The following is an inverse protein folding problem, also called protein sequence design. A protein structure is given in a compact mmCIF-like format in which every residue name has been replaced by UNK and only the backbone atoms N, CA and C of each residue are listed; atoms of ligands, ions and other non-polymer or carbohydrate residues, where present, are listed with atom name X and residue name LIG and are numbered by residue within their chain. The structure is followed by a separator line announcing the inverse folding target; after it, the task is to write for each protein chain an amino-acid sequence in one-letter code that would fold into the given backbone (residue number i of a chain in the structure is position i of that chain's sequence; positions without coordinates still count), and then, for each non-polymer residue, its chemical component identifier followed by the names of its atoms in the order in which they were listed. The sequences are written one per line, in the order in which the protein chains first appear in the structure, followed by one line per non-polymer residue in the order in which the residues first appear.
data_IF_057375488398
#
_entry.id   IF_057375488398
#
_cell.length_a   1.000
_cell.length_b   1.000
_cell.length_c   1.000
_cell.angle_alpha   90.00
_cell.angle_beta   90.00
_cell.angle_gamma   90.00
#
_symmetry.space_group_name_H-M   'P 1'
#
loop_
_entity.id
_entity.type
_entity.pdbx_description
1 polymer ?
#
# COMPACT_ATOMS: atom_id res chain seq x y z
N UNK A 1 -58.98 40.25 35.88
CA UNK A 1 -58.11 39.49 35.20
C UNK A 1 -57.76 38.94 33.86
N UNK A 2 -57.00 39.55 33.06
CA UNK A 2 -56.52 39.16 31.52
C UNK A 2 -55.46 37.93 31.48
N UNK A 3 -55.74 37.22 31.27
CA UNK A 3 -54.83 36.13 30.24
C UNK A 3 -53.96 36.09 29.41
N UNK A 4 -52.96 36.55 29.45
CA UNK A 4 -51.98 36.82 28.68
C UNK A 4 -51.87 35.12 28.16
N UNK A 5 -51.52 35.13 26.78
CA UNK A 5 -51.50 33.76 25.70
C UNK A 5 -49.55 34.00 25.22
N UNK A 6 -48.99 33.06 25.93
CA UNK A 6 -47.52 33.12 25.51
C UNK A 6 -47.84 32.31 24.32
N UNK A 7 -47.32 33.08 22.78
CA UNK A 7 -47.08 31.79 21.75
C UNK A 7 -45.70 32.02 21.89
N UNK A 8 -45.45 30.62 21.96
CA UNK A 8 -44.49 29.88 21.59
C UNK A 8 -43.78 29.74 20.34
N UNK A 9 -43.08 30.29 20.10
CA UNK A 9 -42.10 30.64 18.38
C UNK A 9 -41.31 29.05 18.59
N UNK A 10 -41.70 27.78 18.55
CA UNK A 10 -41.21 26.59 17.55
C UNK A 10 -40.06 27.25 16.48
N UNK A 11 -38.83 27.45 17.06
CA UNK A 11 -37.61 27.79 15.75
C UNK A 11 -37.44 26.28 15.67
N UNK A 12 -37.77 25.88 14.34
CA UNK A 12 -37.75 24.47 13.98
C UNK A 12 -36.05 24.87 13.12
N UNK A 13 -35.18 23.36 13.89
CA UNK A 13 -33.71 23.56 13.91
C UNK A 13 -33.95 22.55 12.53
N UNK A 14 -33.76 23.29 11.31
CA UNK A 14 -33.31 22.77 9.98
C UNK A 14 -32.20 22.04 10.48
N UNK A 15 -32.19 20.25 10.61
CA UNK A 15 -31.17 19.36 10.69
C UNK A 15 -30.53 19.57 8.97
N UNK A 16 -29.59 20.94 8.68
CA UNK A 16 -28.98 20.68 7.28
C UNK A 16 -27.75 19.10 7.34
N UNK A 17 -28.36 18.11 6.98
CA UNK A 17 -27.73 16.46 6.99
C UNK A 17 -26.31 17.16 6.12
N UNK A 18 -25.19 17.50 6.65
CA UNK A 18 -24.02 17.33 5.64
C UNK A 18 -24.10 15.78 5.07
N UNK A 19 -24.15 15.88 3.79
CA UNK A 19 -24.25 14.17 3.31
C UNK A 19 -22.41 14.29 3.54
N UNK A 20 -22.15 13.38 4.60
CA UNK A 20 -20.93 12.87 4.60
C UNK A 20 -21.01 11.72 3.64
N UNK A 21 -20.35 11.86 2.31
CA UNK A 21 -20.44 11.05 1.24
C UNK A 21 -19.13 10.06 1.69
N UNK A 22 -19.36 9.10 2.32
CA UNK A 22 -18.44 7.74 2.47
C UNK A 22 -18.45 7.22 1.05
N UNK A 23 -17.59 7.14 0.68
CA UNK A 23 -16.85 6.55 -0.68
C UNK A 23 -16.88 4.57 -0.73
N UNK A 24 -17.74 3.86 -1.42
CA UNK A 24 -17.32 2.31 -1.00
C UNK A 24 -16.49 2.72 -2.31
N UNK A 25 -15.99 0.65 -1.72
CA UNK A 25 -15.40 -0.13 -2.74
C UNK A 25 -15.37 0.06 -4.20
N UNK A 26 -16.92 -0.20 -4.44
CA UNK A 26 -17.78 -0.17 -5.61
C UNK A 26 -17.93 1.52 -6.35
N UNK A 27 -17.25 2.10 -5.69
CA UNK A 27 -17.32 3.31 -6.56
C UNK A 27 -16.04 3.70 -7.50
N UNK A 28 -14.97 2.93 -6.33
CA UNK A 28 -13.40 3.36 -6.91
C UNK A 28 -13.01 1.81 -8.33
N UNK A 29 -14.26 0.58 -7.93
CA UNK A 29 -13.63 -0.10 -9.01
C UNK A 29 -14.25 0.03 -10.36
N UNK A 30 -15.75 1.10 -10.71
CA UNK A 30 -16.05 1.23 -11.92
C UNK A 30 -14.61 1.57 -12.35
N UNK A 31 -14.16 2.71 -12.09
CA UNK A 31 -12.53 3.09 -12.97
C UNK A 31 -11.57 1.88 -13.04
N UNK A 32 -11.08 1.44 -11.66
CA UNK A 32 -10.69 0.73 -11.38
C UNK A 32 -9.82 -0.66 -11.75
N UNK A 33 -11.28 -1.41 -11.85
CA UNK A 33 -11.78 -2.84 -12.32
C UNK A 33 -11.34 -3.03 -13.59
N UNK A 34 -11.05 -2.16 -14.75
CA UNK A 34 -10.42 -2.29 -15.94
C UNK A 34 -9.11 -2.28 -16.09
N UNK A 35 -8.73 -4.03 -16.36
CA UNK A 35 -7.22 -4.28 -17.17
C UNK A 35 -6.32 -3.41 -17.85
N UNK A 36 -6.85 -2.47 -18.61
CA UNK A 36 -6.34 -1.38 -19.65
C UNK A 36 -6.44 0.31 -18.80
N UNK A 37 -6.76 0.33 -17.75
CA UNK A 37 -6.72 1.34 -17.13
C UNK A 37 -5.58 1.43 -16.04
N UNK A 38 -4.88 2.56 -17.15
CA UNK A 38 -3.02 3.09 -17.18
C UNK A 38 -3.17 4.59 -16.69
N UNK A 39 -2.25 5.04 -16.30
CA UNK A 39 -2.02 6.67 -16.50
C UNK A 39 -0.25 6.93 -16.81
N UNK A 40 0.29 8.14 -16.90
CA UNK A 40 1.65 8.34 -17.20
C UNK A 40 2.48 9.31 -16.05
N UNK A 41 3.00 7.79 -15.21
CA UNK A 41 3.92 8.50 -13.90
C UNK A 41 5.72 8.70 -14.05
N UNK A 42 5.47 10.14 -14.45
CA UNK A 42 7.47 10.05 -14.30
C UNK A 42 7.61 9.42 -16.36
N UNK A 43 7.07 9.64 -17.03
CA UNK A 43 7.49 9.08 -18.28
C UNK A 43 6.95 7.77 -18.97
N UNK A 44 6.68 7.10 -17.75
CA UNK A 44 6.37 5.56 -17.67
C UNK A 44 4.61 5.54 -17.74
N UNK A 45 3.89 4.30 -18.59
CA UNK A 45 2.82 3.98 -18.37
C UNK A 45 2.32 3.12 -17.16
N UNK A 46 1.55 3.17 -16.05
CA UNK A 46 1.48 2.58 -15.15
C UNK A 46 0.30 2.27 -15.03
N UNK A 47 -0.07 0.74 -14.85
CA UNK A 47 -1.35 0.47 -14.55
C UNK A 47 -2.11 1.14 -13.19
N UNK A 48 -3.10 1.14 -13.63
CA UNK A 48 -4.15 1.97 -12.21
C UNK A 48 -4.95 0.61 -11.71
N UNK A 49 -5.11 -0.76 -12.45
CA UNK A 49 -6.23 -1.88 -12.62
C UNK A 49 -6.08 -2.31 -11.14
N UNK A 50 -6.65 -2.98 -10.64
CA UNK A 50 -7.07 -3.66 -9.18
C UNK A 50 -8.27 -4.39 -9.80
N UNK A 51 -7.50 -6.05 -9.21
CA UNK A 51 -8.17 -6.96 -9.02
C UNK A 51 -9.29 -7.06 -8.10
N UNK A 52 -9.96 -7.27 -7.54
CA UNK A 52 -10.92 -6.53 -6.65
C UNK A 52 -10.69 -8.33 -5.87
N UNK A 53 -10.94 -9.38 -6.53
CA UNK A 53 -11.21 -11.07 -6.15
C UNK A 53 -9.63 -11.10 -5.65
N UNK A 54 -8.01 -10.42 -5.58
CA UNK A 54 -6.98 -10.91 -5.04
C UNK A 54 -7.02 -9.53 -4.06
N UNK A 55 -7.55 -8.70 -3.93
CA UNK A 55 -7.85 -7.84 -2.59
C UNK A 55 -8.33 -8.25 -1.85
N UNK A 56 -9.47 -9.10 -2.12
CA UNK A 56 -10.51 -9.55 -0.91
C UNK A 56 -9.64 -11.01 -0.70
N UNK A 57 -8.35 -11.37 -0.77
CA UNK A 57 -7.76 -12.90 -0.46
C UNK A 57 -6.22 -11.78 0.76
N UNK A 58 -6.64 -10.45 0.22
CA UNK A 58 -5.38 -10.11 0.87
C UNK A 58 -5.49 -9.99 2.67
N UNK A 59 -4.57 -9.79 3.78
CA UNK A 59 -4.96 -9.28 4.84
C UNK A 59 -5.57 -8.18 5.07
N UNK A 60 -6.00 -6.96 3.84
CA UNK A 60 -6.98 -6.36 4.02
C UNK A 60 -7.98 -5.79 3.52
N UNK A 61 -8.44 -7.18 3.08
CA UNK A 61 -9.87 -7.53 2.50
C UNK A 61 -11.32 -6.35 3.08
N UNK A 62 -10.82 -6.24 4.37
CA UNK A 62 -12.17 -5.34 5.50
C UNK A 62 -11.98 -4.22 5.39
N UNK A 63 -11.09 -3.22 4.32
CA UNK A 63 -10.69 -2.12 4.50
C UNK A 63 -11.37 -1.22 3.49
N UNK A 64 -11.68 -0.36 3.43
CA UNK A 64 -12.37 0.57 1.84
C UNK A 64 -11.16 1.06 1.48
N UNK A 65 -11.04 0.98 -0.16
CA UNK A 65 -9.50 2.11 -0.60
C UNK A 65 -9.10 2.95 0.19
N UNK A 66 -9.84 4.01 0.28
CA UNK A 66 -9.87 5.46 0.98
C UNK A 66 -8.92 5.20 2.25
N UNK A 67 -9.36 4.17 3.10
CA UNK A 67 -8.68 3.61 4.08
C UNK A 67 -7.13 4.13 3.88
N UNK A 68 -6.74 3.49 2.93
CA UNK A 68 -5.23 3.73 2.54
C UNK A 68 -4.94 4.45 1.68
N UNK A 69 -5.95 4.90 0.62
CA UNK A 69 -5.94 6.01 -0.55
C UNK A 69 -6.68 6.77 0.01
N UNK A 70 -5.96 7.52 1.66
CA UNK A 70 -6.37 8.81 1.98
C UNK A 70 -7.16 10.05 1.31
N UNK A 71 -5.78 10.26 0.45
CA UNK A 71 -6.45 11.50 -0.71
C UNK A 71 -7.41 11.40 -1.87
N UNK A 72 -7.88 10.11 -2.05
CA UNK A 72 -8.93 9.62 -3.01
C UNK A 72 -10.48 10.38 -2.25
N UNK A 73 -10.22 10.41 -1.34
CA UNK A 73 -11.40 10.43 -0.05
C UNK A 73 -12.53 11.91 -0.67
N UNK A 74 -12.49 12.11 -2.00
CA UNK A 74 -12.43 13.36 -2.64
C UNK A 74 -13.85 13.00 -3.53
N UNK A 75 -14.96 14.25 -4.26
CA UNK A 75 -15.64 14.06 -5.20
C UNK A 75 -14.58 13.05 -6.74
N UNK A 76 -15.55 11.66 -6.99
CA UNK A 76 -15.21 11.14 -8.17
C UNK A 76 -14.90 11.62 -9.85
N UNK A 77 -14.64 12.15 -10.65
CA UNK A 77 -12.46 11.25 -10.54
C UNK A 77 -12.35 11.99 -9.51
N UNK A 78 -11.20 11.50 -8.89
CA UNK A 78 -10.21 11.74 -8.06
C UNK A 78 -9.35 12.58 -8.97
N UNK A 79 -7.89 13.78 -8.88
CA UNK A 79 -6.71 14.07 -9.10
C UNK A 79 -6.06 12.92 -9.28
N UNK A 80 -5.34 13.02 -10.46
CA UNK A 80 -4.40 12.18 -11.20
C UNK A 80 -3.11 12.28 -10.24
N UNK A 81 -2.83 12.85 -9.47
CA UNK A 81 -1.64 12.82 -8.74
C UNK A 81 -1.92 12.72 -7.10
N UNK A 82 -1.74 12.03 -6.69
CA UNK A 82 -2.49 11.38 -5.48
C UNK A 82 -1.08 11.10 -4.91
N UNK A 83 -1.08 11.15 -3.19
CA UNK A 83 0.40 10.75 -2.50
C UNK A 83 0.26 9.22 -2.44
N UNK A 84 1.91 8.69 -1.96
CA UNK A 84 1.89 7.36 -2.07
C UNK A 84 1.36 6.82 -0.65
N UNK A 85 0.68 5.82 -0.74
CA UNK A 85 0.10 4.97 0.77
C UNK A 85 1.26 4.94 1.87
N UNK A 86 0.76 4.86 3.26
CA UNK A 86 1.48 5.41 4.04
C UNK A 86 1.01 4.24 4.88
N UNK A 87 1.79 2.92 5.08
CA UNK A 87 1.59 1.91 5.93
C UNK A 87 1.87 1.99 6.99
N UNK A 88 2.89 3.06 7.57
CA UNK A 88 3.44 3.53 8.89
C UNK A 88 1.83 4.44 9.44
N UNK A 89 1.37 4.59 9.00
CA UNK A 89 -0.18 5.48 9.55
C UNK A 89 -0.20 4.19 10.72
N UNK A 90 -0.69 2.89 10.01
CA UNK A 90 -1.26 2.21 11.21
C UNK A 90 -0.11 1.07 11.73
N UNK A 91 0.75 1.23 10.55
CA UNK A 91 2.09 -0.04 11.52
C UNK A 91 3.45 0.43 11.52
N UNK A 92 2.75 1.59 12.81
CA UNK A 92 4.51 2.16 13.16
C UNK A 92 5.34 1.61 13.82
N UNK A 93 5.12 0.66 14.52
CA UNK A 93 6.42 -0.31 14.74
C UNK A 93 7.22 -0.39 13.70
N UNK A 94 6.61 -1.54 12.62
CA UNK A 94 7.16 -2.32 11.26
C UNK A 94 7.81 -0.69 10.82
N UNK A 95 7.25 0.18 10.58
CA UNK A 95 7.74 1.76 9.85
C UNK A 95 9.33 1.86 10.64
N UNK A 96 8.92 2.35 11.80
CA UNK A 96 10.46 2.53 12.85
C UNK A 96 11.11 1.76 12.74
N UNK A 97 11.09 0.18 12.25
CA UNK A 97 12.47 -0.99 12.37
C UNK A 97 12.52 -0.73 10.66
N UNK A 98 11.87 -0.46 9.66
CA UNK A 98 12.51 -0.28 8.61
C UNK A 98 12.88 0.46 8.21
N UNK A 99 12.73 1.83 8.92
CA UNK A 99 13.55 3.51 8.95
C UNK A 99 14.53 2.73 9.25
N UNK A 100 15.29 2.15 10.41
CA UNK A 100 16.26 2.15 11.21
C UNK A 100 17.03 0.95 10.65
N UNK A 101 16.76 0.24 9.43
CA UNK A 101 17.64 -0.42 8.55
C UNK A 101 18.14 0.20 7.38
N UNK A 102 18.82 -0.78 6.64
CA UNK A 102 19.53 0.12 5.63
C UNK A 102 18.87 0.23 4.70
N UNK A 103 17.48 -0.15 4.14
CA UNK A 103 16.71 -0.27 3.21
C UNK A 103 15.58 1.12 3.66
N UNK A 104 15.32 1.44 5.13
CA UNK A 104 14.57 2.63 5.07
C UNK A 104 15.61 4.16 5.45
N UNK A 105 16.69 3.55 5.77
CA UNK A 105 18.22 4.93 5.37
C UNK A 105 18.44 5.04 3.96
N UNK A 106 18.08 4.32 3.22
CA UNK A 106 17.91 4.66 1.61
C UNK A 106 17.62 4.95 1.12
N UNK A 107 16.17 4.78 1.13
CA UNK A 107 14.51 5.64 1.34
C UNK A 107 14.77 6.82 1.31
N UNK A 108 14.93 7.23 2.48
CA UNK A 108 15.18 8.05 3.78
C UNK A 108 16.28 9.39 2.52
N UNK A 109 17.36 8.69 2.04
CA UNK A 109 18.36 9.30 1.30
C UNK A 109 17.85 10.01 -0.03
N UNK A 110 16.67 9.33 -0.77
CA UNK A 110 16.41 9.54 -1.70
C UNK A 110 17.18 8.50 -2.85
N UNK A 111 17.72 7.23 -2.55
CA UNK A 111 18.63 6.39 -3.34
C UNK A 111 17.38 5.86 -4.55
N UNK A 112 17.89 5.75 -5.82
CA UNK A 112 17.08 5.10 -6.61
C UNK A 112 16.41 4.13 -6.51
N UNK A 113 17.39 3.05 -6.02
CA UNK A 113 16.35 1.84 -5.69
C UNK A 113 16.56 1.42 -4.81
N UNK A 114 16.21 2.13 -3.42
CA UNK A 114 15.91 2.06 -2.44
C UNK A 114 14.28 1.55 -2.22
N UNK A 115 14.11 0.08 -1.85
CA UNK A 115 12.90 -0.53 -1.62
C UNK A 115 12.10 -0.08 -0.81
N UNK A 116 10.32 0.26 -0.83
CA UNK A 116 9.64 0.66 -0.13
C UNK A 116 8.84 -0.85 0.78
N UNK A 117 7.56 -0.82 1.14
CA UNK A 117 7.43 -1.95 1.93
C UNK A 117 6.52 -2.79 0.94
N UNK A 118 6.18 -2.27 -0.29
CA UNK A 118 5.42 -2.84 -1.52
C UNK A 118 6.55 -3.80 -2.12
N UNK A 119 7.50 -3.56 -2.40
CA UNK A 119 8.37 -4.47 -2.93
C UNK A 119 8.75 -6.23 -2.24
N UNK A 120 8.44 -5.91 -1.13
CA UNK A 120 8.69 -7.36 -0.07
C UNK A 120 7.25 -7.59 -0.14
N UNK A 121 6.27 -7.11 0.25
CA UNK A 121 5.06 -7.35 0.81
C UNK A 121 4.08 -7.54 -0.22
N UNK A 122 4.03 -6.60 -1.64
CA UNK A 122 3.31 -6.52 -2.40
C UNK A 122 2.35 -5.52 -2.04
N UNK A 123 1.23 -4.88 -3.14
CA UNK A 123 0.02 -3.83 -3.23
C UNK A 123 -1.22 -4.72 -2.43
N UNK A 124 -1.99 -4.90 -3.42
CA UNK A 124 -3.22 -5.14 -2.88
C UNK A 124 -3.41 -7.20 -3.02
N UNK A 125 -2.48 -7.41 -2.97
CA UNK A 125 -2.03 -9.07 -2.84
C UNK A 125 -1.22 -9.54 -1.86
N UNK A 126 -1.12 -8.68 -1.01
CA UNK A 126 -0.44 -8.71 1.17
C UNK A 126 -1.18 -10.05 1.67
N UNK A 127 -0.05 -10.99 1.53
CA UNK A 127 -0.45 -12.51 2.23
C UNK A 127 0.37 -12.19 3.65
N UNK A 128 -0.65 -12.72 4.63
CA UNK A 128 0.50 -13.25 5.73
C UNK A 128 1.39 -14.09 5.64
N UNK A 129 2.68 -13.83 6.85
CA UNK A 129 4.18 -14.55 6.58
C UNK A 129 3.84 -15.85 6.23
N UNK A 130 2.98 -16.44 7.04
CA UNK A 130 2.34 -18.02 7.14
C UNK A 130 2.34 -18.52 6.28
N UNK A 131 1.87 -17.96 5.00
CA UNK A 131 0.85 -18.22 3.94
C UNK A 131 2.32 -18.58 3.28
N UNK A 132 2.30 -19.98 2.43
CA UNK A 132 3.59 -20.43 1.50
C UNK A 132 3.29 -19.40 0.20
N UNK A 133 2.42 -19.17 -0.14
CA UNK A 133 2.18 -17.97 -1.22
C UNK A 133 2.88 -16.90 -0.94
N UNK A 134 2.77 -16.02 0.41
CA UNK A 134 3.61 -14.92 0.60
C UNK A 134 5.32 -14.80 -0.12
N UNK A 135 5.23 -13.75 -0.41
CA UNK A 135 6.79 -13.23 -0.74
C UNK A 135 8.12 -13.16 0.64
N UNK A 136 6.94 -13.38 1.49
CA UNK A 136 7.76 -13.20 2.55
C UNK A 136 7.64 -14.60 3.48
N UNK A 137 7.06 -15.39 3.15
CA UNK A 137 7.40 -16.89 3.80
C UNK A 137 8.68 -16.98 3.58
N UNK A 138 9.12 -17.91 4.57
CA UNK A 138 10.61 -18.51 4.74
C UNK A 138 11.50 -18.49 3.96
N UNK A 139 10.76 -19.53 2.54
CA UNK A 139 11.12 -20.48 2.19
C UNK A 139 11.52 -19.47 0.13
N UNK A 140 10.82 -18.21 0.06
CA UNK A 140 10.46 -17.35 -0.86
C UNK A 140 11.55 -16.41 -0.38
N UNK A 141 12.23 -16.56 0.61
CA UNK A 141 12.67 -14.92 1.02
C UNK A 141 13.96 -15.05 0.06
N UNK A 142 15.14 -16.08 -0.01
CA UNK A 142 15.92 -15.78 -1.33
C UNK A 142 15.65 -15.06 -2.76
N UNK A 143 14.62 -16.05 -3.09
CA UNK A 143 13.85 -15.29 -4.03
C UNK A 143 13.52 -13.90 -3.94
N UNK A 144 12.35 -13.49 -3.31
CA UNK A 144 12.34 -12.07 -3.18
C UNK A 144 12.98 -11.06 -3.03
N UNK A 145 14.66 -11.62 -1.83
CA UNK A 145 15.58 -10.46 -1.96
C UNK A 145 16.60 -10.36 -3.23
N UNK A 146 16.95 -11.67 -4.14
CA UNK A 146 17.43 -11.74 -5.20
C UNK A 146 16.60 -11.31 -6.59
N UNK A 147 15.43 -10.57 -6.18
CA UNK A 147 14.76 -9.76 -7.01
C UNK A 147 15.85 -8.61 -7.68
N UNK A 148 16.47 -8.12 -6.85
CA UNK A 148 17.42 -7.06 -6.10
C UNK A 148 18.48 -7.54 -6.39
N UNK A 149 18.89 -7.85 -5.25
CA UNK A 149 19.99 -8.29 -5.03
C UNK A 149 21.01 -10.03 -5.48
N UNK A 150 21.08 -9.27 -6.59
CA UNK A 150 21.63 -10.59 -7.60
C UNK A 150 22.60 -10.06 -8.39
N UNK A 151 23.51 -10.79 -9.11
CA UNK A 151 24.31 -10.42 -9.95
C UNK A 151 24.21 -9.74 -11.19
N UNK A 152 24.77 -8.53 -11.65
CA UNK A 152 24.09 -8.15 -12.89
C UNK A 152 23.03 -6.80 -12.19
N UNK A 153 22.37 -7.31 -11.26
CA UNK A 153 21.21 -6.21 -11.20
C UNK A 153 21.61 -4.68 -10.78
N UNK A 154 20.80 -3.49 -11.03
CA UNK A 154 21.33 -2.19 -10.70
C UNK A 154 22.17 -2.10 -9.22
N UNK A 155 21.46 -2.79 -8.11
CA UNK A 155 21.52 -2.96 -6.54
C UNK A 155 23.12 -3.25 -6.54
N UNK A 156 23.69 -4.49 -7.22
CA UNK A 156 24.60 -4.98 -7.59
C UNK A 156 25.78 -4.06 -7.61
N UNK A 157 25.67 -3.36 -8.89
CA UNK A 157 26.19 -2.56 -9.22
C UNK A 157 26.82 -0.98 -9.13
N UNK A 158 25.75 -0.50 -8.19
CA UNK A 158 25.83 0.97 -8.13
C UNK A 158 25.87 0.91 -6.60
N UNK A 159 25.62 0.40 -5.77
CA UNK A 159 26.37 0.06 -4.25
C UNK A 159 26.68 -0.72 -3.64
N UNK A 160 28.04 -0.26 -2.68
CA UNK A 160 28.95 -0.97 -2.33
C UNK A 160 28.26 -1.42 -1.20
N UNK A 161 27.36 -3.12 -1.00
CA UNK A 161 26.59 -3.25 -0.35
C UNK A 161 27.63 -4.76 0.56
N UNK A 162 27.45 -5.22 2.00
CA UNK A 162 28.37 -6.35 2.15
C UNK A 162 27.66 -7.75 1.95
N UNK A 163 26.72 -7.77 1.61
CA UNK A 163 25.67 -9.11 0.90
C UNK A 163 25.56 -8.97 -0.43
N UNK A 164 26.21 -10.15 -0.83
CA UNK A 164 26.35 -10.95 -2.18
C UNK A 164 25.77 -11.57 -2.68
N UNK A 165 25.23 -12.20 -3.80
CA UNK A 165 25.34 -13.57 -3.95
C UNK A 165 24.33 -14.13 -3.36
N UNK A 166 23.48 -13.82 -3.15
CA UNK A 166 22.36 -13.91 -2.08
C UNK A 166 21.92 -15.44 -2.52
N UNK A 167 21.03 -15.30 -3.54
CA UNK A 167 20.77 -16.55 -4.17
C UNK A 167 21.79 -17.89 -4.24
N UNK A 168 22.72 -17.79 -4.49
CA UNK A 168 24.08 -18.95 -4.81
C UNK A 168 24.09 -19.35 -2.99
N UNK A 169 24.75 -17.91 -2.09
CA UNK A 169 24.47 -18.26 -0.87
C UNK A 169 23.82 -19.56 0.34
N UNK A 170 22.54 -18.43 -0.16
CA UNK A 170 21.37 -19.18 0.13
C UNK A 170 21.28 -21.20 -0.51
N UNK A 171 21.32 -21.15 -1.69
CA UNK A 171 21.38 -22.37 -2.09
C UNK A 171 22.50 -23.44 -1.51
N UNK A 172 23.92 -22.88 -1.35
CA UNK A 172 24.89 -23.93 -1.15
C UNK A 172 24.99 -23.94 0.71
N UNK A 173 23.94 -23.30 1.28
CA UNK A 173 23.75 -23.61 2.54
C UNK A 173 23.04 -24.53 3.40
N UNK A 174 23.17 -25.06 4.37
CA UNK A 174 22.53 -26.15 5.22
C UNK A 174 20.72 -25.69 5.18
N UNK A 175 20.41 -24.06 5.12
CA UNK A 175 19.15 -24.44 4.74
C UNK A 175 18.86 -24.07 3.19
N UNK A 176 19.44 -23.99 2.10
CA UNK A 176 19.10 -24.54 1.07
C UNK A 176 19.39 -25.87 0.66
N UNK A 177 19.98 -26.54 0.78
CA UNK A 177 20.31 -28.17 0.92
C UNK A 177 19.11 -28.88 1.69
N UNK A 178 18.53 -28.57 2.53
CA UNK A 178 17.22 -29.05 3.00
C UNK A 178 15.96 -28.89 2.69
N UNK A 179 15.67 -27.58 1.32
CA UNK A 179 14.36 -27.92 0.66
C UNK A 179 13.89 -28.65 -0.60
#
# INVERSE_FOLDING_TARGET
MKKILYKILVIGFSLLSAQLSAQTNSDCMMCHSDPDFTTERQGREVSLYVDINVFNKSVHQGFDCVVCHEDADVELPHPENLEDVNCGNCHSESQEKFNAGIHGIALQKGELYAPTCVECHGKHDILPPENPKSPTYKINIPYLCGKCHREGAPVARVYNITEHNIIENYTQSIHGEGL
#
